data_IF_276007085647
#
_entry.id   IF_276007085647
#
_cell.length_a   1.000
_cell.length_b   1.000
_cell.length_c   1.000
_cell.angle_alpha   90.00
_cell.angle_beta   90.00
_cell.angle_gamma   90.00
#
_symmetry.space_group_name_H-M   'P 1'
#
loop_
_entity.id
_entity.type
_entity.pdbx_description
1 polymer ?
#
# COMPACT_ATOMS: atom_id res chain seq x y z
N UNK A 1 -14.05 34.72 9.52
CA UNK A 1 -13.58 33.32 9.53
C UNK A 1 -14.38 32.62 9.36
N UNK A 2 -15.18 31.91 8.60
CA UNK A 2 -15.95 30.53 8.89
C UNK A 2 -15.31 29.46 8.15
N UNK A 3 -14.75 28.12 8.28
CA UNK A 3 -14.97 27.45 8.21
C UNK A 3 -15.69 26.20 9.12
N UNK A 4 -16.68 26.04 7.89
CA UNK A 4 -17.50 25.38 8.79
C UNK A 4 -17.60 23.69 9.41
N UNK A 5 -17.56 23.77 10.62
CA UNK A 5 -17.80 22.25 11.13
C UNK A 5 -18.37 21.50 10.40
N UNK A 6 -17.71 20.09 10.34
CA UNK A 6 -18.89 19.08 10.08
C UNK A 6 -17.56 17.72 10.35
N UNK A 7 -17.07 17.61 11.19
CA UNK A 7 -16.35 16.74 11.60
C UNK A 7 -17.12 15.29 11.89
N UNK A 8 -17.50 14.93 10.37
CA UNK A 8 -18.21 13.30 10.09
C UNK A 8 -17.02 12.72 10.69
N UNK A 9 -16.97 11.74 12.14
CA UNK A 9 -16.99 10.57 12.02
C UNK A 9 -17.36 9.63 12.24
N UNK A 10 -16.35 8.30 11.62
CA UNK A 10 -17.01 7.11 11.61
C UNK A 10 -17.42 6.71 12.81
N UNK A 11 -18.34 5.71 13.29
CA UNK A 11 -18.56 5.52 15.00
C UNK A 11 -17.52 4.27 14.88
N UNK A 12 -16.82 3.85 15.94
CA UNK A 12 -16.20 2.44 16.19
C UNK A 12 -16.89 1.83 15.49
N UNK A 13 -18.06 1.15 15.51
CA UNK A 13 -18.38 -0.16 15.43
C UNK A 13 -18.25 -0.33 14.03
N UNK A 14 -18.35 0.61 12.86
CA UNK A 14 -18.33 0.82 11.70
C UNK A 14 -16.57 0.06 11.28
N UNK A 15 -15.75 0.94 12.33
CA UNK A 15 -14.28 0.95 11.99
C UNK A 15 -14.04 -0.56 12.54
N UNK A 16 -14.89 -1.08 13.36
CA UNK A 16 -13.53 -1.87 13.76
C UNK A 16 -13.85 -3.45 13.32
N UNK A 17 -14.77 -3.70 12.21
CA UNK A 17 -14.57 -5.05 11.29
C UNK A 17 -13.43 -4.78 9.98
N UNK A 18 -13.12 -3.12 10.11
CA UNK A 18 -12.45 -2.66 9.27
C UNK A 18 -10.87 -3.02 9.24
N UNK A 19 -10.64 -1.97 10.64
CA UNK A 19 -9.15 -2.17 11.38
C UNK A 19 -8.84 -4.05 11.55
N UNK A 20 -10.09 -5.27 12.03
CA UNK A 20 -9.68 -5.95 11.74
C UNK A 20 -8.74 -6.78 10.65
N UNK A 21 -9.97 -5.90 9.62
CA UNK A 21 -9.31 -6.64 8.33
C UNK A 21 -8.18 -6.41 7.63
N UNK A 22 -7.64 -5.10 8.18
CA UNK A 22 -6.29 -4.33 7.66
C UNK A 22 -5.11 -4.81 8.36
N UNK A 23 -5.74 -5.41 9.60
CA UNK A 23 -4.17 -5.90 10.48
C UNK A 23 -4.10 -7.04 9.67
N UNK A 24 -5.04 -7.83 9.78
CA UNK A 24 -4.76 -8.91 9.31
C UNK A 24 -4.36 -9.30 7.77
N UNK A 25 -4.56 -8.26 6.77
CA UNK A 25 -3.84 -8.31 5.53
C UNK A 25 -2.38 -7.70 5.72
N UNK A 26 -2.00 -6.76 6.53
CA UNK A 26 -0.74 -6.91 6.79
C UNK A 26 -0.16 -7.63 7.33
N UNK A 27 -0.48 -8.53 7.87
CA UNK A 27 0.00 -9.53 8.89
C UNK A 27 0.18 -10.77 7.68
N UNK A 28 -0.49 -10.78 6.57
CA UNK A 28 -0.15 -12.25 5.07
C UNK A 28 0.66 -11.20 4.21
N UNK A 29 1.01 -10.00 3.86
CA UNK A 29 1.73 -9.15 2.97
C UNK A 29 3.16 -9.10 3.76
N UNK A 30 3.50 -9.66 5.71
CA UNK A 30 4.29 -9.47 5.79
C UNK A 30 5.34 -10.59 6.08
N UNK A 31 4.70 -11.70 5.63
CA UNK A 31 4.70 -12.94 5.28
C UNK A 31 5.21 -13.20 4.03
N UNK A 32 4.39 -12.82 3.38
CA UNK A 32 4.91 -12.36 1.70
C UNK A 32 6.17 -11.91 1.74
N UNK A 33 6.34 -10.68 1.97
CA UNK A 33 7.55 -10.40 2.21
C UNK A 33 8.75 -10.85 2.21
N UNK A 34 8.86 -11.55 3.29
CA UNK A 34 10.09 -12.43 3.99
C UNK A 34 10.00 -13.60 3.15
N UNK A 35 8.82 -14.02 2.33
CA UNK A 35 9.49 -15.58 1.19
C UNK A 35 9.94 -14.93 0.39
N UNK A 36 9.36 -13.55 -0.44
CA UNK A 36 10.02 -12.80 -1.66
C UNK A 36 11.63 -12.49 -0.74
N UNK A 37 11.67 -12.21 0.13
CA UNK A 37 13.19 -12.06 0.16
C UNK A 37 14.00 -13.22 0.43
N UNK A 38 13.44 -14.59 0.26
CA UNK A 38 14.17 -15.52 0.70
C UNK A 38 14.08 -16.49 -0.86
N UNK A 39 13.65 -15.85 -1.72
CA UNK A 39 13.78 -16.45 -3.13
C UNK A 39 14.64 -15.22 -4.02
N UNK A 40 15.42 -14.05 -3.17
CA UNK A 40 15.91 -13.10 -4.20
C UNK A 40 17.19 -14.09 -4.02
N UNK A 41 17.89 -14.22 -4.94
CA UNK A 41 18.92 -15.14 -5.35
C UNK A 41 20.44 -14.00 -5.12
N UNK A 42 20.38 -12.56 -4.83
CA UNK A 42 21.27 -11.37 -4.48
C UNK A 42 20.96 -11.71 -2.70
N UNK A 43 19.93 -12.16 -2.63
CA UNK A 43 20.34 -12.18 -0.64
C UNK A 43 20.50 -12.94 0.05
N UNK A 44 20.22 -14.71 -0.61
CA UNK A 44 21.07 -15.63 -0.18
C UNK A 44 22.30 -15.50 -0.41
N UNK A 45 23.17 -14.54 -1.14
CA UNK A 45 24.36 -14.69 -1.24
C UNK A 45 25.17 -15.95 -1.78
N UNK A 46 24.40 -16.71 -2.59
CA UNK A 46 24.64 -18.18 -3.26
C UNK A 46 24.43 -18.20 -4.53
N UNK A 47 24.72 -16.57 -5.16
CA UNK A 47 25.81 -16.70 -6.41
C UNK A 47 25.67 -17.99 -7.11
N UNK A 48 25.19 -18.97 -7.69
CA UNK A 48 25.75 -19.93 -8.44
C UNK A 48 27.92 -19.86 -8.85
N UNK A 49 28.36 -20.52 -8.29
CA UNK A 49 29.65 -20.82 -8.91
C UNK A 49 29.70 -20.89 -10.67
N UNK A 50 28.75 -20.73 -11.27
CA UNK A 50 29.01 -21.11 -12.30
C UNK A 50 28.82 -19.47 -13.58
N UNK A 51 30.15 -18.99 -13.68
CA UNK A 51 30.23 -17.86 -14.13
C UNK A 51 29.54 -17.67 -15.58
N UNK A 52 29.00 -19.01 -16.23
CA UNK A 52 28.19 -18.60 -17.58
C UNK A 52 27.30 -17.39 -17.94
N UNK A 53 27.71 -16.57 -19.07
CA UNK A 53 26.74 -15.76 -19.18
C UNK A 53 25.35 -15.72 -18.74
N UNK A 54 24.84 -17.08 -19.50
CA UNK A 54 23.52 -17.43 -18.96
C UNK A 54 22.64 -17.88 -17.82
N UNK A 55 23.77 -18.08 -16.69
CA UNK A 55 23.51 -17.94 -15.53
C UNK A 55 22.78 -16.75 -14.77
N UNK A 56 24.39 -15.66 -15.29
CA UNK A 56 24.22 -14.44 -14.72
C UNK A 56 23.04 -13.69 -15.42
N UNK A 57 22.76 -13.72 -16.26
CA UNK A 57 21.33 -13.51 -16.94
C UNK A 57 20.22 -13.91 -15.97
N UNK A 58 19.97 -15.22 -15.85
CA UNK A 58 18.70 -16.02 -15.12
C UNK A 58 19.34 -15.47 -13.99
N UNK A 59 19.71 -15.21 -13.23
CA UNK A 59 20.04 -14.56 -11.97
C UNK A 59 19.44 -13.36 -11.71
N UNK A 60 19.90 -12.16 -12.93
CA UNK A 60 19.63 -11.21 -12.40
C UNK A 60 18.47 -11.19 -12.79
N UNK A 61 17.38 -11.69 -14.12
CA UNK A 61 16.06 -11.75 -14.19
C UNK A 61 15.53 -12.41 -13.07
N UNK A 62 15.77 -12.91 -12.06
CA UNK A 62 14.72 -13.24 -10.48
C UNK A 62 14.99 -12.19 -9.73
N UNK A 63 16.25 -12.02 -9.86
CA UNK A 63 16.13 -10.58 -8.65
C UNK A 63 15.62 -9.39 -9.27
N UNK A 64 15.38 -8.78 -10.42
CA UNK A 64 14.71 -8.20 -10.21
C UNK A 64 13.32 -8.23 -10.23
N UNK A 65 12.82 -9.33 -10.73
CA UNK A 65 11.53 -9.97 -10.54
C UNK A 65 10.92 -9.97 -8.72
N UNK A 66 12.04 -10.64 -8.10
CA UNK A 66 11.47 -10.54 -6.67
C UNK A 66 11.46 -9.20 -5.98
N UNK A 67 12.39 -8.32 -6.49
CA UNK A 67 12.49 -6.97 -6.10
C UNK A 67 11.37 -6.29 -6.42
N UNK A 68 10.87 -6.56 -7.68
CA UNK A 68 9.16 -5.34 -8.30
C UNK A 68 8.18 -6.34 -7.41
N UNK A 69 8.59 -7.51 -7.11
CA UNK A 69 7.41 -7.61 -6.34
C UNK A 69 7.52 -7.18 -4.88
N UNK A 70 8.49 -7.57 -4.44
CA UNK A 70 8.68 -6.60 -3.10
C UNK A 70 8.89 -5.45 -2.53
N UNK A 71 8.75 -4.20 -3.77
CA UNK A 71 8.53 -3.26 -3.90
C UNK A 71 6.47 -2.74 -3.66
N UNK A 72 6.04 -3.78 -4.82
CA UNK A 72 4.58 -3.61 -4.78
C UNK A 72 3.81 -3.93 -3.35
N UNK A 73 4.60 -5.05 -2.66
CA UNK A 73 3.87 -5.56 -1.16
C UNK A 73 4.19 -4.66 -0.07
N UNK A 74 5.53 -3.90 -0.35
CA UNK A 74 6.04 -2.71 0.76
C UNK A 74 5.16 -1.81 0.31
N UNK A 75 4.45 -1.32 -0.87
CA UNK A 75 4.08 -0.10 -0.77
C UNK A 75 2.67 -0.68 -0.48
N UNK A 76 1.53 -1.45 -0.18
CA UNK A 76 0.42 -1.84 0.42
C UNK A 76 0.61 -2.08 1.69
N UNK A 77 1.52 -2.45 2.01
CA UNK A 77 1.75 -2.13 3.56
C UNK A 77 1.91 -1.01 4.52
N UNK A 78 3.09 -0.02 3.49
CA UNK A 78 2.45 1.57 4.00
C UNK A 78 1.26 1.65 3.71
N UNK A 79 0.35 2.01 2.88
CA UNK A 79 -0.59 1.97 2.72
C UNK A 79 -1.88 1.40 3.84
N UNK A 80 -1.05 0.32 4.09
CA UNK A 80 -2.48 -0.21 5.06
C UNK A 80 -2.05 0.74 6.65
N UNK A 81 -0.64 0.79 6.70
CA UNK A 81 -0.47 1.64 8.03
C UNK A 81 -0.44 3.03 7.98
N UNK A 82 -0.65 3.61 6.57
CA UNK A 82 -1.73 5.26 7.10
C UNK A 82 -2.82 5.04 7.23
N UNK A 83 -3.44 4.09 6.78
CA UNK A 83 -5.28 4.40 6.67
C UNK A 83 -5.11 3.62 8.14
N UNK A 84 -4.82 2.80 9.33
CA UNK A 84 -4.70 2.49 10.34
C UNK A 84 -4.31 3.58 11.17
N UNK A 85 -3.57 4.28 10.92
CA UNK A 85 -3.24 5.88 11.46
C UNK A 85 -4.01 6.76 10.83
N UNK A 86 -4.83 6.46 10.07
CA UNK A 86 -5.82 7.88 9.87
C UNK A 86 -6.79 7.62 10.56
N UNK A 87 -7.29 6.48 10.75
CA UNK A 87 -8.67 5.60 11.58
C UNK A 87 -8.29 6.30 12.93
N UNK A 88 -6.97 6.06 13.39
CA UNK A 88 -7.21 6.12 14.64
C UNK A 88 -6.76 7.78 15.27
N UNK A 89 -6.51 8.89 13.93
CA UNK A 89 -6.80 9.99 13.92
C UNK A 89 -7.87 10.50 14.17
N UNK A 90 -9.16 9.71 13.70
CA UNK A 90 -10.20 10.10 13.18
C UNK A 90 -10.33 11.05 11.91
N UNK A 91 -9.31 10.69 10.89
CA UNK A 91 -9.31 11.40 9.42
C UNK A 91 -9.25 10.17 8.56
N UNK A 92 -9.98 8.53 9.03
CA UNK A 92 -10.53 8.04 7.70
C UNK A 92 -11.68 8.50 7.03
N UNK A 93 -11.82 7.81 5.36
CA UNK A 93 -12.96 8.67 4.54
C UNK A 93 -12.76 10.26 4.53
N UNK A 94 -11.50 10.86 4.81
CA UNK A 94 -11.34 11.99 4.39
C UNK A 94 -10.63 12.23 3.28
N UNK A 95 -10.60 13.39 2.13
CA UNK A 95 -9.17 13.23 1.40
C UNK A 95 -8.41 13.93 1.63
N UNK A 96 -7.09 13.38 1.75
CA UNK A 96 -5.59 13.86 2.20
C UNK A 96 -5.34 15.57 1.45
N UNK A 97 -6.06 15.79 0.72
CA UNK A 97 -5.54 16.82 -0.30
C UNK A 97 -6.30 17.84 -0.31
N UNK A 98 -8.14 17.57 -0.68
CA UNK A 98 -8.75 18.96 -0.57
C UNK A 98 -9.30 18.78 0.44
N UNK A 99 -9.47 17.52 1.41
CA UNK A 99 -10.39 17.67 2.65
C UNK A 99 -11.76 17.22 2.72
N UNK A 100 -12.23 17.11 1.42
CA UNK A 100 -14.04 16.73 1.37
C UNK A 100 -13.66 15.53 1.73
N UNK A 101 -14.79 14.55 1.58
CA UNK A 101 -15.31 13.03 1.95
C UNK A 101 -14.79 12.47 0.68
N UNK A 102 -14.38 11.26 0.68
CA UNK A 102 -14.09 10.24 0.15
C UNK A 102 -15.58 9.42 -0.46
N UNK A 103 -15.99 9.36 -1.27
CA UNK A 103 -17.18 8.51 -1.86
C UNK A 103 -17.18 7.16 -0.91
N UNK A 104 -18.12 6.78 -0.16
CA UNK A 104 -18.33 5.41 0.44
C UNK A 104 -17.87 4.33 -0.34
N UNK A 105 -18.92 4.12 -1.53
CA UNK A 105 -18.44 3.04 -2.64
C UNK A 105 -16.79 2.99 -3.08
N UNK A 106 -15.92 4.39 -3.18
CA UNK A 106 -15.06 4.17 -3.51
C UNK A 106 -14.17 3.30 -2.01
N UNK A 107 -14.69 3.84 -0.99
CA UNK A 107 -14.02 3.12 0.21
C UNK A 107 -14.16 1.43 0.45
N UNK A 108 -15.59 1.04 0.40
CA UNK A 108 -15.99 0.11 0.02
C UNK A 108 -15.26 -0.92 -0.87
N UNK A 109 -14.74 -0.64 -2.08
CA UNK A 109 -13.79 -1.30 -2.83
C UNK A 109 -12.07 -0.92 -2.85
N UNK A 110 -12.22 0.12 -2.28
CA UNK A 110 -10.27 0.38 -1.58
C UNK A 110 -10.67 0.96 -0.61
N UNK A 111 -10.33 0.01 0.54
CA UNK A 111 -10.42 0.41 2.28
C UNK A 111 -8.89 1.61 2.73
N UNK A 112 -8.03 1.72 1.83
CA UNK A 112 -6.93 2.53 1.80
C UNK A 112 -6.47 3.23 1.17
N UNK A 113 -7.91 3.80 0.32
CA UNK A 113 -7.91 5.20 -0.33
C UNK A 113 -7.79 6.31 0.60
N UNK A 114 -6.66 7.02 0.07
CA UNK A 114 -6.03 8.27 0.43
C UNK A 114 -6.94 9.79 -0.29
N UNK A 115 -7.62 9.42 -1.26
CA UNK A 115 -7.88 10.70 -2.42
C UNK A 115 -9.21 10.36 -2.49
N UNK A 116 -9.75 11.28 -3.02
CA UNK A 116 -11.06 11.46 -3.40
C UNK A 116 -11.03 11.21 -4.87
N UNK A 117 -12.08 10.78 -5.84
CA UNK A 117 -11.68 10.45 -7.50
C UNK A 117 -10.86 11.47 -8.10
N UNK A 118 -11.20 12.87 -7.76
CA UNK A 118 -10.53 14.04 -8.59
C UNK A 118 -9.56 14.17 -8.72
N UNK A 119 -8.75 14.66 -7.06
CA UNK A 119 -7.66 14.66 -6.61
C UNK A 119 -6.88 13.22 -7.08
N UNK A 120 -7.34 11.95 -6.63
CA UNK A 120 -6.51 11.05 -7.45
C UNK A 120 -6.04 10.95 -9.17
N UNK A 121 -7.52 11.39 -9.65
CA UNK A 121 -6.88 11.69 -11.05
C UNK A 121 -6.00 12.91 -11.49
N UNK A 122 -6.19 14.11 -10.52
CA UNK A 122 -5.03 15.42 -10.83
C UNK A 122 -3.73 14.34 -10.66
N UNK A 123 -3.84 13.40 -9.45
CA UNK A 123 -2.31 13.22 -8.91
C UNK A 123 -1.72 12.60 -10.11
N UNK A 124 -2.77 11.14 -10.94
CA UNK A 124 -2.33 10.51 -12.01
C UNK A 124 -1.93 11.23 -13.10
N UNK A 125 -2.46 12.31 -13.87
CA UNK A 125 -1.77 13.28 -14.52
C UNK A 125 -0.56 13.97 -14.23
N UNK A 126 0.06 14.13 -13.00
CA UNK A 126 0.83 14.71 -12.64
C UNK A 126 2.49 13.54 -12.40
N UNK A 127 2.03 12.21 -12.42
CA UNK A 127 2.97 11.32 -12.41
C UNK A 127 3.10 11.03 -14.14
N UNK A 128 2.19 11.14 -15.22
CA UNK A 128 2.70 10.32 -17.04
C UNK A 128 2.97 11.78 -17.02
N UNK A 129 3.28 12.99 -16.36
CA UNK A 129 4.54 14.10 -16.65
C UNK A 129 6.25 13.84 -16.64
#
# INVERSE_FOLDING_TARGET
>A
MEKSKNKISFPATVLAPIVRFLRGEEKKLKTSRKELKNQDPFILGNRDSDNSVDADVAENVEHDRSYALRRQVNRSIVAIRKTLTRIKLGKYGICASCGKMIDTDRLAIRLTAEYCIDCEKQREKAKSK
#
